data_IF_526480520756
#
_entry.id   IF_526480520756
#
_cell.length_a   1.000
_cell.length_b   1.000
_cell.length_c   1.000
_cell.angle_alpha   90.00
_cell.angle_beta   90.00
_cell.angle_gamma   90.00
#
_symmetry.space_group_name_H-M   'P 1'
#
loop_
_entity.id
_entity.type
_entity.pdbx_description
1 polymer ?
#
# COMPACT_ATOMS: atom_id res chain seq x y z
N UNK A 1 -5.63 -16.77 2.38
CA UNK A 1 -4.30 -17.41 1.94
C UNK A 1 -4.56 -16.76 0.35
N UNK A 2 -5.95 -16.62 0.00
CA UNK A 2 -6.48 -16.33 -1.58
C UNK A 2 -5.66 -15.28 -1.81
N UNK A 3 -5.89 -13.81 -1.21
CA UNK A 3 -5.90 -12.94 -1.34
C UNK A 3 -4.21 -12.53 -1.21
N UNK A 4 -3.30 -13.15 -0.75
CA UNK A 4 -2.05 -13.11 -0.24
C UNK A 4 -1.18 -13.39 -1.63
N UNK A 5 -1.70 -14.31 -2.34
CA UNK A 5 -1.52 -14.90 -3.78
C UNK A 5 -1.52 -13.99 -4.83
N UNK A 6 -2.50 -13.87 -4.80
CA UNK A 6 -3.24 -12.78 -5.78
C UNK A 6 -2.50 -11.46 -6.38
N UNK A 7 -2.35 -10.75 -4.76
CA UNK A 7 -1.11 -9.69 -4.83
C UNK A 7 0.22 -9.60 -4.86
N UNK A 8 0.70 -11.15 -5.33
CA UNK A 8 1.94 -11.44 -5.27
C UNK A 8 2.30 -11.67 -7.30
N UNK A 9 0.89 -12.54 -7.32
CA UNK A 9 0.63 -13.26 -9.09
C UNK A 9 0.10 -12.22 -9.92
N UNK A 10 -0.82 -10.99 -9.10
CA UNK A 10 -1.51 -10.26 -10.02
C UNK A 10 -0.72 -9.34 -9.96
N UNK A 11 0.06 -8.06 -10.46
CA UNK A 11 0.52 -6.75 -9.95
C UNK A 11 -0.93 -6.12 -9.85
N UNK A 12 0.04 -5.61 -8.67
CA UNK A 12 -0.71 -4.80 -7.73
C UNK A 12 -2.18 -4.12 -8.32
N UNK A 13 -1.49 -3.38 -9.47
CA UNK A 13 -2.26 -2.63 -10.19
C UNK A 13 -3.98 -2.80 -11.00
N UNK A 14 -3.81 -4.60 -10.89
CA UNK A 14 -4.60 -5.35 -12.01
C UNK A 14 -6.11 -5.78 -10.42
N UNK A 15 -5.71 -4.92 -9.78
CA UNK A 15 -6.94 -5.38 -8.38
C UNK A 15 -7.23 -4.12 -7.94
N UNK A 16 -6.67 -2.69 -8.26
CA UNK A 16 -7.09 -1.75 -7.98
C UNK A 16 -8.23 -1.46 -9.12
N UNK A 17 -9.48 -0.84 -8.52
CA UNK A 17 -10.55 -0.02 -8.63
C UNK A 17 -10.22 1.03 -9.31
N UNK A 18 -10.80 1.38 -10.96
CA UNK A 18 -10.25 3.34 -10.97
C UNK A 18 -10.60 3.74 -10.10
N UNK A 19 -11.76 4.02 -9.66
CA UNK A 19 -11.82 5.60 -8.08
C UNK A 19 -10.80 4.54 -6.78
N UNK A 20 -10.06 3.89 -7.09
CA UNK A 20 -9.17 3.69 -5.56
C UNK A 20 -8.71 5.19 -5.14
N UNK A 21 -9.25 5.00 -3.60
CA UNK A 21 -8.48 6.37 -2.62
C UNK A 21 -7.04 5.38 -2.01
N UNK A 22 -6.29 6.10 -2.22
CA UNK A 22 -4.94 5.70 -1.31
C UNK A 22 -4.73 6.50 -0.11
N UNK A 23 -4.94 6.50 1.30
CA UNK A 23 -4.31 7.13 2.46
C UNK A 23 -3.35 6.39 2.87
N UNK A 24 -1.95 7.31 3.34
CA UNK A 24 -0.64 7.37 3.29
C UNK A 24 -0.18 7.16 5.15
N UNK A 25 0.39 6.94 4.94
CA UNK A 25 0.65 6.44 6.79
C UNK A 25 1.45 8.16 7.00
N UNK A 26 1.98 8.58 6.32
CA UNK A 26 2.96 10.17 6.39
C UNK A 26 2.36 11.49 5.90
N UNK A 27 1.23 11.31 5.29
CA UNK A 27 0.72 12.41 4.62
C UNK A 27 -0.90 12.16 5.04
N UNK A 28 -1.31 13.52 5.09
CA UNK A 28 -2.80 13.56 5.59
C UNK A 28 -4.00 13.84 4.26
N UNK A 29 -3.54 14.34 3.34
CA UNK A 29 -4.01 14.11 1.86
C UNK A 29 -4.26 13.06 1.16
N UNK A 30 -5.80 12.28 1.06
CA UNK A 30 -5.45 10.68 0.29
C UNK A 30 -5.31 11.21 -0.94
N UNK A 31 -5.20 10.69 -2.00
CA UNK A 31 -4.62 10.26 -3.42
C UNK A 31 -5.64 9.59 -4.20
N UNK A 32 -6.74 9.76 -4.91
CA UNK A 32 -7.93 9.45 -5.62
C UNK A 32 -7.27 8.68 -6.72
N UNK A 33 -7.54 7.87 -7.05
CA UNK A 33 -7.22 7.24 -8.70
C UNK A 33 -6.47 5.82 -8.53
N UNK A 34 -6.74 4.96 -9.59
CA UNK A 34 -5.81 3.58 -9.83
C UNK A 34 -4.36 4.37 -10.34
N UNK A 35 -4.12 4.88 -11.04
CA UNK A 35 -3.17 5.54 -11.63
C UNK A 35 -1.62 5.74 -10.68
N UNK A 36 -2.11 6.75 -9.85
CA UNK A 36 -1.25 7.30 -8.88
C UNK A 36 -1.16 6.35 -7.59
N UNK A 37 -2.64 5.74 -6.98
CA UNK A 37 -2.34 4.60 -6.33
C UNK A 37 -0.99 3.29 -7.07
N UNK A 38 -1.43 2.92 -7.95
CA UNK A 38 -0.31 1.67 -8.60
C UNK A 38 1.41 2.41 -8.27
N UNK A 39 1.41 3.80 -8.82
CA UNK A 39 2.61 4.62 -8.76
C UNK A 39 2.96 4.67 -7.38
N UNK A 40 2.88 4.84 -6.28
CA UNK A 40 2.74 4.38 -4.54
C UNK A 40 2.91 3.04 -4.65
N UNK A 41 2.56 2.68 -4.86
CA UNK A 41 2.43 1.12 -4.50
C UNK A 41 3.85 0.43 -4.96
N UNK A 42 4.24 0.96 -6.25
CA UNK A 42 5.56 0.80 -6.73
C UNK A 42 6.84 1.29 -6.40
N UNK A 43 6.73 2.35 -6.08
CA UNK A 43 7.31 3.11 -4.99
C UNK A 43 7.43 2.84 -3.59
N UNK A 44 6.72 2.13 -2.96
CA UNK A 44 6.81 1.55 -1.65
C UNK A 44 7.46 0.40 -1.80
N UNK A 45 7.25 -0.45 -3.06
CA UNK A 45 8.14 -1.72 -2.85
C UNK A 45 9.36 -1.36 -3.52
N UNK A 46 9.88 -0.32 -3.69
CA UNK A 46 11.47 0.01 -3.86
C UNK A 46 12.37 0.64 -2.69
N UNK A 47 11.67 1.36 -1.74
CA UNK A 47 11.76 1.62 -0.41
C UNK A 47 11.38 0.60 0.83
N UNK A 48 10.26 -0.39 0.56
CA UNK A 48 10.78 -1.20 1.77
C UNK A 48 11.53 -2.79 1.50
N UNK A 49 12.95 -2.60 2.41
CA UNK A 49 13.25 -3.98 2.12
C UNK A 49 12.64 -5.16 3.41
N UNK A 50 12.83 -6.37 3.25
CA UNK A 50 12.71 -7.47 3.88
C UNK A 50 10.90 -7.81 4.20
N UNK A 51 10.46 -7.37 3.29
CA UNK A 51 8.99 -6.80 3.67
C UNK A 51 8.16 -8.40 3.84
N UNK A 52 7.56 -8.60 4.43
CA UNK A 52 6.72 -9.65 4.88
C UNK A 52 5.15 -9.58 5.33
N UNK A 53 4.38 -9.90 4.87
CA UNK A 53 3.14 -10.57 5.65
C UNK A 53 3.31 -11.50 6.76
N UNK A 54 2.73 -11.10 7.98
CA UNK A 54 2.58 -11.61 9.05
C UNK A 54 1.74 -12.12 9.78
N UNK A 55 0.14 -11.36 9.21
CA UNK A 55 -1.47 -11.75 9.70
C UNK A 55 -2.21 -11.18 8.89
N UNK A 56 -3.22 -11.85 8.43
CA UNK A 56 -4.34 -11.60 7.52
C UNK A 56 -5.57 -11.55 8.90
N UNK A 57 -6.30 -10.47 8.64
CA UNK A 57 -7.39 -9.96 9.34
C UNK A 57 -8.36 -9.99 8.19
N UNK A 58 -9.34 -10.75 8.51
CA UNK A 58 -10.49 -10.79 7.27
C UNK A 58 -11.98 -10.95 7.84
N UNK A 59 -12.73 -10.17 7.25
CA UNK A 59 -14.19 -10.54 8.09
C UNK A 59 -14.69 -11.47 6.62
N UNK A 60 -14.94 -12.94 7.49
CA UNK A 60 -15.31 -13.81 6.03
C UNK A 60 -16.57 -13.73 5.06
N UNK A 61 -17.81 -13.07 5.29
CA UNK A 61 -18.05 -12.50 4.42
C UNK A 61 -18.30 -11.07 4.46
N UNK A 62 -17.18 -10.19 4.65
CA UNK A 62 -17.00 -8.83 4.24
C UNK A 62 -15.94 -8.88 3.33
N UNK A 63 -16.09 -7.12 3.10
CA UNK A 63 -15.22 -6.89 2.03
C UNK A 63 -13.73 -5.85 2.37
N UNK A 64 -14.22 -6.11 3.85
CA UNK A 64 -12.68 -5.00 4.66
C UNK A 64 -11.76 -6.41 5.14
N UNK A 65 -10.18 -5.99 4.93
CA UNK A 65 -9.10 -6.42 5.24
C UNK A 65 -7.97 -6.24 5.75
N UNK A 66 -7.29 -6.44 6.84
CA UNK A 66 -6.04 -5.68 7.07
C UNK A 66 -5.12 -6.99 6.70
N UNK A 67 -3.83 -6.77 6.24
CA UNK A 67 -2.99 -7.18 6.41
C UNK A 67 -2.17 -6.84 7.36
N UNK A 68 -1.53 -7.22 8.22
CA UNK A 68 -0.20 -6.94 8.78
C UNK A 68 0.80 -7.23 8.20
N UNK A 69 1.76 -6.38 8.48
CA UNK A 69 3.23 -6.91 7.85
C UNK A 69 4.65 -6.49 8.77
N UNK A 70 5.45 -6.49 8.21
CA UNK A 70 6.88 -6.31 8.91
C UNK A 70 7.83 -5.79 7.51
N UNK A 71 8.29 -4.97 7.71
CA UNK A 71 9.87 -4.81 6.89
C UNK A 71 10.85 -3.63 7.57
N UNK A 72 11.87 -3.62 6.35
CA UNK A 72 13.01 -2.30 7.09
C UNK A 72 13.06 -1.22 6.12
N UNK A 73 13.27 -0.16 6.50
CA UNK A 73 13.44 1.25 5.76
C UNK A 73 14.71 1.88 6.20
N UNK A 74 15.14 2.54 5.66
CA UNK A 74 17.02 3.03 6.05
C UNK A 74 17.56 2.23 7.62
N UNK A 75 17.68 1.20 7.55
CA UNK A 75 17.69 0.46 8.81
C UNK A 75 16.99 0.10 10.18
N UNK A 76 15.64 0.60 9.56
CA UNK A 76 14.79 0.86 10.71
C UNK A 76 13.46 -0.15 10.16
N UNK A 77 13.60 -1.48 11.26
CA UNK A 77 12.57 -2.08 11.34
C UNK A 77 10.62 -1.29 11.77
N UNK A 78 10.21 -1.56 10.46
CA UNK A 78 8.70 -1.07 11.11
C UNK A 78 7.50 -2.62 11.40
N UNK A 79 6.64 -2.03 11.75
CA UNK A 79 5.44 -2.89 11.41
C UNK A 79 4.18 -1.95 10.83
N UNK A 80 3.42 -3.00 9.34
CA UNK A 80 2.76 -1.89 9.08
C UNK A 80 1.46 -2.98 9.00
N UNK A 81 0.06 -2.03 8.62
CA UNK A 81 -0.94 -2.95 8.36
C UNK A 81 -1.46 -1.83 7.12
N UNK A 82 -1.99 -3.00 5.94
CA UNK A 82 -2.60 -2.42 4.73
C UNK A 82 -4.17 -2.94 5.20
N UNK A 83 -5.16 -1.97 5.05
CA UNK A 83 -6.61 -1.90 5.38
C UNK A 83 -6.91 -1.74 3.43
N UNK A 84 -7.82 -2.79 3.47
CA UNK A 84 -8.06 -2.86 1.67
C UNK A 84 -9.72 -2.93 1.74
N UNK A 85 -10.50 -1.84 1.55
CA UNK A 85 -11.72 -2.39 1.04
C UNK A 85 -12.11 -2.94 -0.08
N UNK A 86 -12.83 -3.53 -0.89
CA UNK A 86 -13.11 -4.03 -1.91
C UNK A 86 -14.54 -3.59 -2.31
N UNK A 87 -14.57 -3.54 -3.53
CA UNK A 87 -16.19 -2.75 -4.21
C UNK A 87 -16.91 -3.93 -4.52
N UNK A 88 -17.97 -4.38 -5.19
CA UNK A 88 -18.73 -5.64 -5.55
C UNK A 88 -18.28 -6.10 -6.75
N UNK A 89 -17.32 -5.66 -7.38
CA UNK A 89 -16.18 -6.43 -8.38
C UNK A 89 -15.41 -6.92 -8.06
N UNK A 90 -15.13 -6.88 -6.20
CA UNK A 90 -14.11 -7.40 -6.35
C UNK A 90 -12.68 -6.49 -6.48
N UNK A 91 -12.61 -5.54 -6.61
CA UNK A 91 -11.34 -4.47 -7.09
C UNK A 91 -11.53 -3.74 -5.57
N UNK A 92 -9.88 -3.12 -5.36
CA UNK A 92 -9.97 -2.75 -4.56
C UNK A 92 -9.90 -1.01 -4.63
N UNK A 93 -11.23 -0.64 -3.70
CA UNK A 93 -11.43 0.88 -3.80
C UNK A 93 -11.06 1.50 -3.36
N UNK A 94 -10.49 1.32 -2.15
CA UNK A 94 -10.24 1.76 -0.50
C UNK A 94 -8.77 1.24 -0.34
N UNK A 95 -7.32 1.89 0.17
CA UNK A 95 -6.52 1.46 0.38
C UNK A 95 -5.30 2.35 1.32
N UNK A 96 -5.69 1.86 3.02
CA UNK A 96 -5.09 2.89 3.73
C UNK A 96 -4.05 2.12 4.21
N UNK A 97 -2.63 2.78 4.67
CA UNK A 97 -1.72 2.03 5.34
C UNK A 97 -1.16 2.68 6.74
N UNK A 98 -0.95 2.23 7.78
CA UNK A 98 -0.84 2.36 8.57
C UNK A 98 0.79 1.57 8.92
N UNK A 99 1.62 2.55 9.52
CA UNK A 99 3.11 1.93 10.02
C UNK A 99 3.80 2.32 11.47
N UNK A 100 4.57 1.73 12.37
CA UNK A 100 4.83 1.74 13.87
C UNK A 100 6.61 1.34 13.25
N UNK A 101 7.03 1.74 14.40
CA UNK A 101 6.88 2.95 15.11
C UNK A 101 7.06 4.26 14.74
N UNK A 102 7.03 5.93 15.09
CA UNK A 102 7.08 6.73 14.00
C UNK A 102 8.29 6.85 13.97
N UNK A 103 9.25 6.93 14.66
CA UNK A 103 11.08 7.01 14.14
C UNK A 103 11.04 6.00 12.57
N UNK A 104 10.41 4.80 12.32
CA UNK A 104 10.44 4.63 11.32
C UNK A 104 9.14 4.81 10.31
N UNK A 105 8.06 5.27 10.60
CA UNK A 105 7.06 6.20 10.02
C UNK A 105 7.76 7.47 9.58
N UNK A 106 8.73 8.17 9.89
CA UNK A 106 9.37 9.07 9.40
C UNK A 106 10.51 9.00 8.66
N UNK A 107 10.99 8.06 8.91
CA UNK A 107 12.37 7.52 7.81
C UNK A 107 11.55 7.00 6.67
N UNK A 108 10.25 6.35 6.31
CA UNK A 108 9.35 5.70 5.35
C UNK A 108 9.08 6.84 5.07
N UNK A 109 8.36 8.60 5.24
CA UNK A 109 7.97 9.91 4.70
C UNK A 109 9.11 10.19 4.27
N UNK A 110 10.53 10.43 4.46
CA UNK A 110 12.06 10.47 4.10
C UNK A 110 12.08 10.32 2.75
N UNK A 111 11.89 8.67 2.80
CA UNK A 111 12.12 7.50 1.49
C UNK A 111 11.24 7.39 0.54
N UNK A 112 9.86 8.22 0.50
CA UNK A 112 9.26 8.13 0.18
C UNK A 112 8.81 9.61 -0.81
N UNK A 113 9.16 10.61 0.09
CA UNK A 113 9.66 11.73 -0.47
C UNK A 113 10.31 11.98 -1.73
N UNK A 114 11.64 11.36 -1.45
CA UNK A 114 12.38 11.52 -2.26
C UNK A 114 12.18 10.10 -3.92
N UNK A 115 10.87 9.52 -3.65
CA UNK A 115 10.60 9.17 -5.11
C UNK A 115 9.46 9.03 -5.41
N UNK A 116 8.71 10.63 -4.99
CA UNK A 116 7.60 11.40 -5.27
C UNK A 116 7.87 11.56 -6.63
N UNK A 117 8.95 12.11 -7.01
CA UNK A 117 8.68 12.94 -8.67
C UNK A 117 9.04 11.52 -9.73
N UNK A 118 9.34 10.54 -9.51
CA UNK A 118 9.05 9.16 -10.22
C UNK A 118 7.81 8.80 -9.82
N UNK A 119 7.04 9.10 -8.86
CA UNK A 119 5.58 8.43 -8.61
C UNK A 119 4.93 9.44 -9.49
N UNK A 120 5.03 10.41 -9.78
CA UNK A 120 4.06 11.62 -10.23
C UNK A 120 4.41 11.70 -11.68
N UNK A 121 5.78 10.82 -12.32
CA UNK A 121 5.58 10.89 -13.83
C UNK A 121 5.07 9.58 -14.07
N UNK A 122 4.99 8.23 -13.33
CA UNK A 122 4.61 7.19 -13.85
C UNK A 122 3.30 7.19 -13.64
N UNK A 123 2.79 8.11 -13.02
CA UNK A 123 1.27 8.51 -12.87
C UNK A 123 0.66 8.69 -13.92
N UNK A 124 1.28 9.93 -14.22
CA UNK A 124 1.08 10.58 -15.47
C UNK A 124 0.74 9.69 -17.04
N UNK A 125 1.62 8.74 -16.76
CA UNK A 125 2.33 7.76 -18.09
C UNK A 125 0.69 7.21 -18.39
N UNK A 126 -0.05 6.61 -17.20
CA UNK A 126 -0.94 6.09 -17.51
C UNK A 126 -2.44 6.30 -17.69
#
# INVERSE_FOLDING_TARGET
>A
MAVHLQLQVYGVAALLADVVVFTSPVTFKPYPGKAITAAILRGVLRVFEDFTYVREIANPDGRDHAFVFTATVAGKQLQGCDFLHFDDDGKIDESTVMVRPLSAAQALGEAMGAQFEQIAREAAEQ
#
